data_IF_956112959381
#
_entry.id   IF_956112959381
#
_cell.length_a   1.000
_cell.length_b   1.000
_cell.length_c   1.000
_cell.angle_alpha   90.00
_cell.angle_beta   90.00
_cell.angle_gamma   90.00
#
_symmetry.space_group_name_H-M   'P 1'
#
loop_
_entity.id
_entity.type
_entity.pdbx_description
1 polymer ?
#
# COMPACT_ATOMS: atom_id res chain seq x y z
N UNK A 1 -2.53 -15.71 -14.49
CA UNK A 1 -1.65 -15.47 -14.76
C UNK A 1 -0.79 -16.66 -15.87
N UNK A 2 -1.14 -15.93 -16.86
CA UNK A 2 -1.07 -16.93 -18.40
C UNK A 2 0.80 -17.16 -18.20
N UNK A 3 1.89 -16.67 -17.21
CA UNK A 3 3.24 -16.58 -17.34
C UNK A 3 4.03 -16.72 -16.20
N UNK A 4 3.06 -17.14 -15.20
CA UNK A 4 3.72 -17.69 -13.74
C UNK A 4 4.29 -16.77 -13.17
N UNK A 5 3.91 -15.53 -13.39
CA UNK A 5 4.14 -14.10 -12.68
C UNK A 5 3.12 -13.39 -12.13
N UNK A 6 3.44 -12.49 -11.04
CA UNK A 6 2.49 -12.13 -10.42
C UNK A 6 3.06 -10.93 -9.75
N UNK A 7 2.39 -9.52 -10.32
CA UNK A 7 2.25 -8.42 -9.90
C UNK A 7 1.89 -8.38 -8.49
N UNK A 8 2.96 -7.73 -7.50
CA UNK A 8 2.83 -7.45 -6.59
C UNK A 8 3.28 -5.67 -5.85
N UNK A 9 2.25 -5.38 -4.94
CA UNK A 9 2.52 -3.77 -4.37
C UNK A 9 3.88 -4.21 -3.66
N UNK A 10 4.63 -3.42 -3.42
CA UNK A 10 6.04 -2.90 -2.72
C UNK A 10 5.89 -1.91 -1.75
N UNK A 11 5.37 -0.88 -2.23
CA UNK A 11 4.86 0.14 -1.08
C UNK A 11 3.66 1.54 -1.56
N UNK A 12 3.31 1.90 -0.63
CA UNK A 12 2.36 3.07 -1.05
C UNK A 12 2.07 3.83 0.19
N UNK A 13 2.33 5.06 -0.23
CA UNK A 13 2.03 6.33 -0.02
C UNK A 13 -0.08 6.96 0.16
N UNK A 14 -0.57 7.51 0.73
CA UNK A 14 -1.29 8.14 0.23
C UNK A 14 -1.71 9.76 1.35
N UNK A 15 -1.90 10.81 0.73
CA UNK A 15 -1.97 11.92 1.24
C UNK A 15 -3.80 12.12 1.12
N UNK A 16 -4.12 12.45 2.45
CA UNK A 16 -5.69 12.60 2.17
C UNK A 16 -5.61 13.69 2.84
N UNK A 17 -6.79 15.07 1.51
CA UNK A 17 -6.91 15.99 1.82
C UNK A 17 -8.09 16.06 2.71
N UNK A 18 -9.31 15.80 2.34
CA UNK A 18 -10.36 15.09 3.28
C UNK A 18 -11.03 14.05 3.28
N UNK A 19 -11.34 13.31 4.15
CA UNK A 19 -12.46 12.18 4.32
C UNK A 19 -13.81 12.53 3.31
N UNK A 20 -14.29 11.69 2.69
CA UNK A 20 -15.25 11.74 1.74
C UNK A 20 -16.84 11.23 3.02
N UNK A 21 -17.60 12.33 2.86
CA UNK A 21 -18.88 11.79 3.38
C UNK A 21 -19.73 10.04 3.09
N UNK A 22 -20.45 9.58 3.94
CA UNK A 22 -20.80 8.39 3.53
C UNK A 22 -21.62 8.79 2.27
N UNK A 23 -21.75 7.73 1.69
CA UNK A 23 -22.96 7.59 0.21
C UNK A 23 -22.86 9.03 -0.67
N UNK A 24 -20.96 9.87 -0.45
CA UNK A 24 -20.52 10.85 -1.72
C UNK A 24 -20.50 10.07 -3.02
N UNK A 25 -20.59 10.41 -3.99
CA UNK A 25 -20.31 10.09 -5.06
C UNK A 25 -18.89 10.39 -5.56
N UNK A 26 -18.13 9.30 -5.83
CA UNK A 26 -16.81 9.69 -6.02
C UNK A 26 -15.83 9.18 -7.37
N UNK A 27 -15.29 9.71 -7.69
CA UNK A 27 -14.73 9.33 -9.17
C UNK A 27 -12.94 9.02 -8.74
N UNK A 28 -12.80 7.40 -8.92
CA UNK A 28 -11.01 6.98 -8.98
C UNK A 28 -10.72 7.43 -10.44
N UNK A 29 -9.22 7.69 -10.50
CA UNK A 29 -8.53 8.05 -11.69
C UNK A 29 -7.51 7.35 -11.32
N UNK A 30 -6.53 6.59 -12.17
CA UNK A 30 -5.26 5.80 -12.13
C UNK A 30 -4.46 5.51 -13.32
N UNK A 31 -3.32 6.48 -13.15
CA UNK A 31 -2.49 5.83 -14.13
C UNK A 31 -1.31 5.36 -13.83
N UNK A 32 -0.56 5.01 -14.96
CA UNK A 32 1.44 4.80 -14.56
C UNK A 32 2.21 5.87 -15.23
N UNK A 33 2.86 6.47 -14.26
CA UNK A 33 3.91 8.03 -14.62
C UNK A 33 5.03 7.29 -14.20
N UNK A 34 5.68 6.45 -14.07
CA UNK A 34 6.86 5.83 -14.28
C UNK A 34 6.91 4.41 -14.31
N UNK A 35 7.56 3.76 -15.08
CA UNK A 35 8.23 2.54 -15.46
C UNK A 35 9.35 2.05 -16.27
N UNK A 36 9.94 1.12 -15.33
CA UNK A 36 11.18 0.82 -16.24
C UNK A 36 11.12 -0.91 -15.78
N UNK A 37 11.85 -1.92 -16.46
CA UNK A 37 11.98 -3.27 -16.62
C UNK A 37 11.66 -3.95 -14.96
N UNK A 38 12.01 -3.12 -13.88
CA UNK A 38 12.14 -4.09 -12.26
C UNK A 38 10.50 -3.14 -11.37
N UNK A 39 10.05 -2.19 -11.71
CA UNK A 39 9.13 -1.88 -11.07
C UNK A 39 7.77 -0.80 -12.06
N UNK A 40 7.03 -0.25 -11.75
CA UNK A 40 6.04 0.73 -12.28
C UNK A 40 5.67 1.59 -10.96
N UNK A 41 5.37 3.03 -11.17
CA UNK A 41 5.16 3.85 -10.35
C UNK A 41 3.64 4.14 -10.65
N UNK A 42 2.97 4.30 -10.04
CA UNK A 42 1.06 4.47 -10.39
C UNK A 42 0.39 5.65 -9.27
N UNK A 43 -0.07 6.52 -9.94
CA UNK A 43 -0.80 7.72 -9.52
C UNK A 43 -2.53 6.94 -9.38
N UNK A 44 -2.77 7.48 -8.18
CA UNK A 44 -4.22 7.35 -7.94
C UNK A 44 -4.80 8.40 -7.10
N UNK A 45 -6.15 8.96 -7.82
CA UNK A 45 -6.84 10.06 -7.07
C UNK A 45 -8.24 9.42 -6.93
N UNK A 46 -8.75 10.12 -5.73
CA UNK A 46 -9.66 10.42 -5.27
C UNK A 46 -10.63 11.13 -5.42
N UNK A 47 -11.54 11.22 -6.03
CA UNK A 47 -11.96 12.87 -6.64
C UNK A 47 -13.79 12.82 -5.96
N UNK A 48 -13.93 14.20 -5.42
CA UNK A 48 -15.39 13.80 -5.33
C UNK A 48 -15.92 14.43 -6.43
N UNK A 49 -17.73 14.54 -6.47
CA UNK A 49 -18.53 14.97 -7.80
C UNK A 49 -17.96 16.36 -8.18
N UNK A 50 -17.62 17.02 -7.72
CA UNK A 50 -17.05 18.43 -8.42
C UNK A 50 -15.62 18.54 -9.12
N UNK A 51 -15.00 17.41 -9.11
CA UNK A 51 -13.93 17.32 -9.58
C UNK A 51 -12.45 17.36 -8.84
N UNK A 52 -13.25 17.20 -7.44
CA UNK A 52 -11.74 17.83 -5.95
C UNK A 52 -11.33 16.84 -5.85
N UNK A 53 -9.48 17.14 -5.69
CA UNK A 53 -9.28 16.00 -4.82
C UNK A 53 -9.33 15.49 -3.28
N UNK A 54 -9.90 14.70 -2.78
CA UNK A 54 -9.99 13.90 -1.71
C UNK A 54 -9.03 12.85 -1.22
N UNK A 55 -8.34 12.20 -1.78
CA UNK A 55 -6.93 11.61 -1.65
C UNK A 55 -6.36 11.89 -3.10
N UNK A 56 -4.84 11.66 -2.97
CA UNK A 56 -4.00 11.17 -3.74
C UNK A 56 -3.31 10.18 -2.98
N UNK A 57 -2.97 9.42 -4.29
CA UNK A 57 -1.73 8.29 -3.37
C UNK A 57 -0.87 7.51 -4.81
N UNK A 58 0.24 7.43 -4.48
CA UNK A 58 0.96 6.39 -5.36
C UNK A 58 1.61 5.25 -4.76
N UNK A 59 1.81 4.29 -5.44
CA UNK A 59 2.61 3.15 -5.04
C UNK A 59 3.66 2.43 -6.29
N UNK A 60 4.04 1.70 -6.07
CA UNK A 60 5.57 0.93 -6.75
C UNK A 60 5.18 -0.71 -6.55
N UNK A 61 4.68 -1.08 -7.62
CA UNK A 61 4.43 -2.51 -8.50
C UNK A 61 5.65 -3.11 -8.85
N UNK A 62 5.75 -4.08 -8.46
CA UNK A 62 6.81 -5.08 -8.74
C UNK A 62 6.51 -6.25 -9.29
N UNK A 63 7.22 -7.12 -10.21
CA UNK A 63 6.96 -8.21 -11.17
C UNK A 63 7.53 -9.16 -9.88
N UNK A 64 7.19 -10.12 -9.53
CA UNK A 64 7.15 -11.70 -9.09
C UNK A 64 7.42 -12.95 -10.04
N UNK A 65 8.12 -13.64 -10.02
CA UNK A 65 8.28 -15.06 -10.42
C UNK A 65 7.46 -16.01 -9.69
N UNK A 66 6.29 -16.70 -9.56
CA UNK A 66 5.38 -17.12 -8.67
C UNK A 66 5.81 -18.58 -8.03
N UNK A 67 6.57 -19.03 -8.88
CA UNK A 67 7.60 -20.95 -8.73
C UNK A 67 8.52 -20.40 -7.71
N UNK A 68 9.49 -19.07 -7.59
CA UNK A 68 10.49 -18.68 -6.88
C UNK A 68 10.36 -17.78 -6.02
N UNK A 69 9.09 -16.77 -5.73
CA UNK A 69 8.73 -16.17 -5.15
C UNK A 69 9.84 -15.06 -5.42
N UNK A 70 10.62 -14.96 -6.30
CA UNK A 70 11.85 -13.60 -6.34
C UNK A 70 10.74 -12.23 -7.20
N UNK A 71 11.21 -11.62 -6.65
CA UNK A 71 11.80 -10.10 -8.18
C UNK A 71 12.32 -10.60 -8.89
N UNK A 72 11.12 -10.09 -10.51
CA UNK A 72 11.73 -10.65 -11.92
C UNK A 72 11.61 -9.21 -12.68
N UNK A 73 12.27 -9.19 -14.17
CA UNK A 73 11.85 -8.21 -14.67
C UNK A 73 10.48 -8.00 -15.18
N UNK A 74 9.79 -7.01 -15.55
CA UNK A 74 8.84 -7.01 -16.16
C UNK A 74 9.06 -7.14 -17.63
N UNK A 75 8.23 -8.18 -18.16
CA UNK A 75 8.02 -9.00 -19.93
C UNK A 75 8.23 -7.68 -20.29
N UNK A 76 8.99 -7.64 -21.51
CA UNK A 76 9.18 -6.40 -22.94
C UNK A 76 8.13 -6.22 -23.49
N UNK A 77 7.28 -7.28 -23.67
CA UNK A 77 5.60 -7.29 -24.07
C UNK A 77 5.05 -6.38 -23.23
N UNK A 78 5.12 -6.22 -22.36
CA UNK A 78 4.40 -5.63 -21.25
C UNK A 78 4.97 -3.91 -21.05
N UNK A 79 6.38 -3.80 -21.11
CA UNK A 79 6.24 -2.87 -21.10
C UNK A 79 6.11 -1.93 -22.29
N UNK A 80 6.04 -2.22 -23.72
CA UNK A 80 5.64 -1.75 -24.88
C UNK A 80 3.77 -1.50 -25.08
N UNK A 81 3.55 -1.91 -23.94
CA UNK A 81 2.24 -1.83 -23.66
C UNK A 81 1.70 -0.62 -22.93
N UNK A 82 3.00 -0.35 -22.05
CA UNK A 82 2.71 0.91 -21.14
C UNK A 82 2.48 2.41 -21.68
N UNK A 83 1.31 3.24 -21.08
CA UNK A 83 1.43 4.12 -21.64
C UNK A 83 1.79 5.25 -20.23
N UNK A 84 2.64 5.71 -20.25
CA UNK A 84 3.07 6.76 -19.67
C UNK A 84 2.35 8.06 -19.45
N UNK A 85 1.56 8.63 -17.92
CA UNK A 85 1.07 10.08 -18.03
C UNK A 85 2.01 10.86 -16.95
N UNK A 86 1.73 12.15 -16.76
CA UNK A 86 2.68 12.81 -16.02
C UNK A 86 2.21 12.69 -14.34
N UNK A 87 3.35 12.73 -13.87
CA UNK A 87 3.33 12.51 -12.24
C UNK A 87 2.32 13.24 -11.54
N UNK A 88 1.27 13.03 -10.46
CA UNK A 88 0.71 14.14 -10.12
C UNK A 88 1.39 14.79 -9.41
N UNK A 89 0.82 15.94 -9.46
CA UNK A 89 1.75 17.10 -8.31
C UNK A 89 1.56 16.89 -7.00
N UNK A 90 2.22 16.01 -6.12
CA UNK A 90 2.18 15.73 -4.72
C UNK A 90 3.75 15.14 -4.51
N UNK A 91 3.96 15.39 -2.68
CA UNK A 91 5.34 15.38 -2.49
C UNK A 91 5.30 13.51 -2.41
N UNK A 92 6.43 13.42 -3.05
CA UNK A 92 6.77 11.68 -3.13
C UNK A 92 8.00 11.76 -2.64
N UNK A 93 7.41 10.78 -1.48
CA UNK A 93 8.76 10.33 -0.63
C UNK A 93 9.47 8.97 -0.51
N UNK A 94 10.50 8.98 -0.34
CA UNK A 94 11.15 7.53 -0.34
C UNK A 94 10.59 6.75 -0.20
N UNK A 95 10.25 5.36 -1.15
CA UNK A 95 9.39 3.92 -0.75
C UNK A 95 9.79 3.31 0.00
N UNK A 96 11.12 3.54 0.43
CA UNK A 96 11.77 2.65 1.29
C UNK A 96 11.12 3.71 3.04
N UNK A 97 10.46 2.90 3.84
CA UNK A 97 10.24 2.74 5.18
C UNK A 97 11.45 2.20 5.71
N UNK A 98 12.01 3.03 7.06
CA UNK A 98 13.19 2.68 7.48
C UNK A 98 12.30 2.65 9.13
N UNK A 99 11.92 1.79 9.86
CA UNK A 99 11.34 1.83 11.05
C UNK A 99 12.30 1.96 11.88
N UNK A 100 12.01 3.14 12.98
CA UNK A 100 12.42 3.40 14.08
C UNK A 100 13.22 1.96 14.80
N UNK A 101 14.24 2.76 15.22
CA UNK A 101 15.11 1.48 16.34
C UNK A 101 13.87 0.80 17.47
N UNK A 102 14.67 -0.60 17.14
CA UNK A 102 13.68 -1.60 18.21
C UNK A 102 14.45 -1.27 19.64
N UNK A 103 15.30 -0.88 19.96
CA UNK A 103 15.53 -0.23 21.07
C UNK A 103 14.03 1.25 21.72
N UNK A 104 13.53 1.50 20.64
CA UNK A 104 12.91 2.70 21.20
C UNK A 104 11.66 1.38 21.80
N UNK A 105 10.72 2.32 22.91
CA UNK A 105 9.38 1.70 23.50
C UNK A 105 8.11 1.28 22.53
N UNK A 106 8.69 0.10 21.66
CA UNK A 106 7.60 -0.06 20.94
C UNK A 106 6.47 -1.06 21.84
N UNK A 107 4.79 -0.68 21.87
CA UNK A 107 3.97 -1.50 22.44
C UNK A 107 3.36 -2.84 21.93
N UNK A 108 3.92 -3.77 22.22
CA UNK A 108 3.54 -5.15 22.03
C UNK A 108 1.77 -4.96 21.87
N UNK A 109 0.92 -5.02 20.75
CA UNK A 109 0.02 -5.47 20.67
C UNK A 109 -0.90 -6.70 20.29
N UNK A 110 -2.46 -7.06 20.98
CA UNK A 110 -3.16 -7.93 20.41
C UNK A 110 -2.92 -8.78 18.80
N UNK A 111 -2.31 -9.89 19.29
CA UNK A 111 -2.15 -10.71 18.41
C UNK A 111 -2.99 -11.18 17.72
N UNK A 112 -3.21 -10.77 16.22
CA UNK A 112 -4.31 -11.19 15.21
C UNK A 112 -3.97 -12.76 14.05
N UNK A 113 -5.19 -13.87 13.94
CA UNK A 113 -4.70 -14.85 13.06
C UNK A 113 -5.15 -13.75 11.81
N UNK A 114 -4.63 -14.49 10.78
CA UNK A 114 -5.38 -13.90 9.34
C UNK A 114 -6.23 -14.73 8.89
N UNK A 115 -7.44 -14.38 8.76
CA UNK A 115 -8.62 -15.17 8.73
C UNK A 115 -9.13 -15.43 7.12
N UNK A 116 -10.10 -15.97 6.53
CA UNK A 116 -10.17 -16.88 5.20
C UNK A 116 -10.62 -14.96 4.74
N UNK A 117 -11.42 -13.91 5.54
CA UNK A 117 -12.07 -12.63 4.77
C UNK A 117 -10.99 -11.72 4.56
N UNK A 118 -9.76 -12.07 5.24
CA UNK A 118 -8.38 -11.47 4.72
C UNK A 118 -8.22 -11.87 3.45
N UNK A 119 -8.17 -13.05 3.02
CA UNK A 119 -7.77 -13.33 2.05
C UNK A 119 -7.70 -13.38 0.40
N UNK A 120 -6.91 -12.84 -0.46
CA UNK A 120 -7.25 -12.77 -2.05
C UNK A 120 -7.38 -13.53 -2.80
N UNK A 121 -7.58 -13.73 -4.03
CA UNK A 121 -7.05 -14.76 -5.11
C UNK A 121 -6.10 -15.04 -5.79
N UNK A 122 -4.96 -14.43 -4.58
CA UNK A 122 -3.43 -15.05 -4.90
C UNK A 122 -3.25 -15.86 -3.34
N UNK A 123 -4.45 -16.41 -2.80
CA UNK A 123 -4.07 -16.71 -1.79
C UNK A 123 -2.89 -16.37 -0.08
N UNK A 124 -3.05 -14.43 -0.38
CA UNK A 124 -2.70 -14.01 0.53
C UNK A 124 -3.11 -13.44 1.08
N UNK A 125 -2.91 -12.55 2.23
CA UNK A 125 -3.70 -11.24 2.76
C UNK A 125 -3.90 -9.77 1.73
N UNK A 126 -4.84 -8.86 1.81
CA UNK A 126 -5.17 -8.64 0.52
C UNK A 126 -4.63 -7.11 1.21
N UNK A 127 -4.07 -6.58 0.27
CA UNK A 127 -3.05 -5.03 0.84
C UNK A 127 -4.00 -4.05 1.23
N UNK A 128 -5.10 -4.12 1.27
CA UNK A 128 -6.26 -3.27 1.73
C UNK A 128 -6.20 -3.94 3.07
N UNK A 129 -6.22 -4.96 3.23
CA UNK A 129 -6.90 -5.73 5.22
C UNK A 129 -5.40 -5.29 5.81
N UNK A 130 -4.40 -5.16 5.78
CA UNK A 130 -3.73 -4.01 6.83
C UNK A 130 -3.27 -2.96 6.69
N UNK A 131 -4.13 -1.94 6.14
CA UNK A 131 -5.06 -0.75 6.37
C UNK A 131 -5.85 -0.98 7.47
N UNK A 132 -6.52 -1.81 7.58
CA UNK A 132 -7.92 -2.11 8.49
C UNK A 132 -6.91 -2.62 9.80
N UNK A 133 -6.07 -3.41 9.79
CA UNK A 133 -5.46 -3.62 10.62
C UNK A 133 -4.27 -2.74 11.54
N UNK A 134 -4.26 -1.48 10.45
CA UNK A 134 -3.24 -0.12 10.92
C UNK A 134 -4.09 0.27 11.63
N UNK A 135 -5.45 0.66 11.12
CA UNK A 135 -6.23 1.39 11.47
C UNK A 135 -6.64 0.95 13.18
N UNK A 136 -7.06 0.04 13.59
CA UNK A 136 -7.47 -0.56 14.61
C UNK A 136 -6.02 -0.58 15.66
N UNK A 137 -4.80 -0.54 15.16
CA UNK A 137 -3.58 -0.51 15.83
C UNK A 137 -3.09 0.85 16.48
N UNK A 138 -3.82 2.00 15.87
CA UNK A 138 -4.13 3.77 16.42
C UNK A 138 -4.25 3.58 17.54
N UNK A 139 -3.91 4.72 18.22
CA UNK A 139 -4.18 5.01 19.69
C UNK A 139 -6.18 5.77 19.03
N UNK A 140 -6.54 5.81 20.12
CA UNK A 140 -7.95 6.03 20.07
C UNK A 140 -7.96 7.70 19.75
N UNK A 141 -9.07 7.85 18.64
CA UNK A 141 -8.94 9.58 18.54
C UNK A 141 -7.67 9.95 17.43
N UNK A 142 -6.50 9.04 16.84
CA UNK A 142 -5.17 9.57 16.18
C UNK A 142 -5.82 10.04 14.77
N UNK A 143 -5.67 10.92 14.87
CA UNK A 143 -5.41 11.91 13.18
C UNK A 143 -4.48 11.24 12.20
N UNK A 144 -4.87 11.62 11.05
CA UNK A 144 -3.51 11.52 10.18
C UNK A 144 -4.34 11.91 9.08
N UNK A 145 -2.93 12.80 8.50
CA UNK A 145 -3.14 13.21 6.81
C UNK A 145 -2.43 12.70 5.57
N UNK A 146 -1.57 11.10 6.39
CA UNK A 146 -1.02 10.66 5.03
C UNK A 146 -0.42 9.51 6.25
N UNK A 147 -1.13 8.21 4.95
CA UNK A 147 -0.43 6.98 5.49
C UNK A 147 0.75 6.32 4.43
N UNK A 148 1.60 6.15 4.50
CA UNK A 148 2.48 4.91 4.19
C UNK A 148 2.86 3.68 4.63
N UNK A 149 2.81 2.69 3.76
CA UNK A 149 3.02 1.54 4.07
C UNK A 149 3.93 0.72 2.91
N UNK A 150 4.70 -0.39 3.58
CA UNK A 150 5.94 -1.22 3.01
C UNK A 150 5.34 -2.38 3.20
N UNK A 151 4.88 -3.33 1.57
CA UNK A 151 4.91 -4.71 2.10
C UNK A 151 5.81 -5.64 1.73
N UNK A 152 6.42 -5.99 2.64
CA UNK A 152 8.15 -6.73 3.00
C UNK A 152 6.99 -8.35 2.48
N UNK A 153 7.04 -8.69 3.35
CA UNK A 153 6.35 -10.66 3.07
C UNK A 153 4.83 -10.84 3.09
N UNK A 154 4.16 -11.72 2.30
CA UNK A 154 2.46 -11.26 2.19
C UNK A 154 2.81 -13.04 3.04
N UNK A 155 1.61 -12.35 4.02
CA UNK A 155 0.86 -13.14 5.08
C UNK A 155 -0.07 -14.20 4.42
N UNK A 156 -0.29 -15.27 5.14
CA UNK A 156 -1.16 -16.53 4.48
C UNK A 156 -2.37 -16.48 5.07
N UNK A 157 -3.06 -17.35 4.73
CA UNK A 157 -4.78 -17.76 5.64
C UNK A 157 -3.98 -18.56 6.82
N UNK A 158 -4.04 -18.05 7.98
CA UNK A 158 -4.06 -18.93 9.44
C UNK A 158 -2.39 -18.51 9.71
N UNK A 159 -1.97 -17.50 8.95
CA UNK A 159 -0.41 -16.83 9.41
C UNK A 159 -0.77 -15.83 10.89
N UNK A 160 -0.71 -15.65 12.10
CA UNK A 160 0.08 -15.21 12.93
C UNK A 160 0.56 -13.47 12.59
N UNK A 161 -0.43 -12.60 12.89
CA UNK A 161 0.00 -11.56 12.93
C UNK A 161 0.24 -10.97 14.21
N UNK A 162 1.60 -10.50 14.90
CA UNK A 162 1.99 -9.96 15.79
C UNK A 162 2.33 -8.06 15.65
N UNK A 163 1.32 -7.36 15.82
CA UNK A 163 2.01 -5.62 15.49
C UNK A 163 2.15 -5.67 16.83
N UNK A 164 2.86 -4.74 16.53
CA UNK A 164 3.61 -3.44 17.46
C UNK A 164 3.47 -2.22 17.45
N UNK A 165 3.37 -1.10 17.93
CA UNK A 165 3.08 0.53 17.59
C UNK A 165 3.96 1.40 18.78
N UNK A 166 4.59 2.30 17.95
CA UNK A 166 5.49 2.94 18.44
C UNK A 166 4.83 4.53 17.89
N UNK A 167 4.58 5.50 18.79
CA UNK A 167 4.03 6.69 18.65
C UNK A 167 4.83 7.71 19.19
N UNK A 168 5.33 8.71 18.10
CA UNK A 168 6.49 9.57 18.24
C UNK A 168 5.21 11.06 17.70
N UNK A 169 6.43 11.97 17.96
CA UNK A 169 6.12 13.30 17.55
C UNK A 169 5.76 13.66 16.22
N UNK A 170 6.70 12.76 15.74
CA UNK A 170 6.60 12.53 13.74
C UNK A 170 5.65 11.92 13.60
N UNK A 171 4.51 11.44 13.81
CA UNK A 171 3.69 10.07 13.67
C UNK A 171 3.74 8.67 14.47
N UNK A 172 2.88 8.13 13.80
CA UNK A 172 2.51 6.36 14.53
C UNK A 172 2.67 5.12 13.32
N UNK A 173 3.96 4.82 14.15
CA UNK A 173 4.54 3.15 13.31
C UNK A 173 4.27 2.12 13.84
N UNK A 174 3.25 1.52 13.03
CA UNK A 174 3.01 0.33 12.76
C UNK A 174 3.52 -0.81 12.26
N UNK A 175 4.02 -1.66 13.13
CA UNK A 175 5.19 -2.68 12.00
C UNK A 175 4.76 -4.35 12.52
#
# INVERSE_FOLDING_TARGET
>A
AEHGLGMYLASRQIDIVRMPAYGEQMTLKTWIFDCNRFYGCRNTLLLDAAGEVCAASWCIGVFVDLSTARGTRIPQILLEQVRLEPAYEMEYLPHKLILPDASQPWEQLSDRVADRSMIDRYHHVNNARYFDLGEEALPEGYAYRRVRIAYKTPAKHGALICPRRLTTAEGCWIA
#
